data_IF_465154198454
#
_entry.id   IF_465154198454
#
_cell.length_a   1.000
_cell.length_b   1.000
_cell.length_c   1.000
_cell.angle_alpha   90.00
_cell.angle_beta   90.00
_cell.angle_gamma   90.00
#
_symmetry.space_group_name_H-M   'P 1'
#
loop_
_entity.id
_entity.type
_entity.pdbx_description
1 polymer ?
#
# COMPACT_ATOMS: atom_id res chain seq x y z
N UNK A 1 80.56 28.85 34.51
CA UNK A 1 79.87 27.66 32.92
C UNK A 1 78.39 27.24 33.67
N UNK A 2 77.44 28.31 33.54
CA UNK A 2 76.26 27.66 33.26
C UNK A 2 75.75 27.15 32.18
N UNK A 3 75.36 26.10 31.80
CA UNK A 3 74.91 25.75 30.44
C UNK A 3 73.11 26.16 30.57
N UNK A 4 72.30 26.55 29.87
CA UNK A 4 70.58 26.36 29.74
C UNK A 4 70.88 25.71 28.72
N UNK A 5 69.41 24.62 28.86
CA UNK A 5 68.87 24.07 28.54
C UNK A 5 67.35 24.07 28.01
N UNK A 6 66.86 24.58 27.01
CA UNK A 6 66.10 25.25 26.58
C UNK A 6 65.17 23.94 26.15
N UNK A 7 63.84 23.97 27.26
CA UNK A 7 62.91 22.90 26.51
C UNK A 7 61.88 23.58 25.95
N UNK A 8 61.44 22.75 24.88
CA UNK A 8 60.89 23.40 23.48
C UNK A 8 59.16 22.73 24.05
N UNK A 9 58.34 23.06 24.15
CA UNK A 9 57.08 21.93 24.52
C UNK A 9 56.09 22.23 23.32
N UNK A 10 56.47 21.23 22.55
CA UNK A 10 55.31 21.26 21.21
C UNK A 10 53.99 20.45 21.89
N UNK A 11 53.29 22.41 21.59
CA UNK A 11 51.87 21.39 21.99
C UNK A 11 51.28 20.77 20.67
N UNK A 12 51.06 19.60 20.67
CA UNK A 12 50.54 19.04 19.93
C UNK A 12 48.61 18.96 20.09
N UNK A 13 48.11 19.97 19.21
CA UNK A 13 46.66 20.25 18.92
C UNK A 13 45.76 19.21 18.59
N UNK A 14 45.51 18.14 18.98
CA UNK A 14 44.64 17.37 18.90
C UNK A 14 43.33 17.87 18.05
N UNK A 15 42.95 17.54 16.76
CA UNK A 15 41.41 18.16 16.63
C UNK A 15 41.09 17.15 16.71
N UNK A 16 39.94 17.03 17.67
CA UNK A 16 39.14 15.67 17.25
C UNK A 16 37.87 16.43 16.51
N UNK A 17 37.90 15.10 15.08
CA UNK A 17 37.01 15.30 14.30
C UNK A 17 35.93 14.63 15.24
N UNK A 18 35.26 15.64 15.89
CA UNK A 18 33.69 15.05 16.64
C UNK A 18 33.07 14.33 15.36
N UNK A 19 32.86 13.09 14.95
CA UNK A 19 31.50 13.15 13.84
C UNK A 19 30.57 13.61 14.40
N UNK A 20 30.23 14.67 13.58
CA UNK A 20 28.71 14.68 13.87
C UNK A 20 28.04 13.66 13.71
N UNK A 21 27.42 12.81 14.64
CA UNK A 21 26.27 11.99 14.45
C UNK A 21 25.42 12.63 13.65
N UNK A 22 25.16 12.07 12.52
CA UNK A 22 24.21 12.56 11.71
C UNK A 22 22.82 12.36 12.42
N UNK A 23 21.92 13.46 12.31
CA UNK A 23 20.77 13.06 13.14
C UNK A 23 19.94 12.16 12.18
N UNK A 24 18.97 11.45 12.35
CA UNK A 24 18.42 10.14 12.01
C UNK A 24 16.72 10.57 12.08
N UNK A 25 15.96 10.71 10.67
CA UNK A 25 14.71 10.86 10.84
C UNK A 25 14.04 9.18 10.77
N UNK A 26 13.43 8.79 11.67
CA UNK A 26 12.79 7.39 11.01
C UNK A 26 11.21 7.41 10.74
N UNK A 27 10.88 6.78 9.93
CA UNK A 27 9.81 6.84 9.09
C UNK A 27 9.62 5.32 9.25
N UNK A 28 8.78 4.55 9.68
CA UNK A 28 8.60 3.13 9.80
C UNK A 28 8.21 2.80 8.61
N UNK A 29 8.04 1.08 8.28
CA UNK A 29 7.25 0.44 7.80
C UNK A 29 6.62 -1.05 8.00
N UNK A 30 5.34 -1.01 8.41
CA UNK A 30 4.99 -2.31 8.25
C UNK A 30 3.70 -2.79 7.37
N UNK A 31 4.50 -4.07 7.35
CA UNK A 31 4.17 -5.08 6.51
C UNK A 31 3.95 -5.96 6.65
N UNK A 32 3.24 -6.87 6.06
CA UNK A 32 3.18 -8.52 5.67
C UNK A 32 4.51 -9.09 5.36
N UNK A 33 5.32 -9.31 6.10
CA UNK A 33 6.65 -10.29 5.18
C UNK A 33 6.34 -11.60 5.62
N UNK A 34 5.95 -12.03 6.43
CA UNK A 34 4.97 -13.56 7.12
C UNK A 34 3.58 -13.39 6.10
N UNK A 35 2.99 -14.14 5.65
CA UNK A 35 1.30 -14.35 6.08
C UNK A 35 0.89 -14.67 4.57
N UNK A 36 -0.67 -13.73 4.61
CA UNK A 36 -1.50 -14.14 3.22
C UNK A 36 -0.95 -12.95 2.33
N UNK A 37 0.16 -12.46 2.16
CA UNK A 37 0.44 -11.28 1.61
C UNK A 37 1.73 -11.26 1.50
N UNK A 38 2.64 -12.33 1.61
CA UNK A 38 3.81 -12.41 1.28
C UNK A 38 4.76 -12.04 0.02
N UNK A 39 4.18 -12.51 -1.07
CA UNK A 39 4.77 -12.49 -2.54
C UNK A 39 3.92 -10.57 -2.71
N UNK A 40 3.18 -10.16 -1.82
CA UNK A 40 2.84 -8.42 -2.14
C UNK A 40 3.81 -7.65 -1.71
N UNK A 41 4.10 -8.08 -0.61
CA UNK A 41 4.67 -6.86 0.15
C UNK A 41 6.71 -6.29 0.03
N UNK A 42 7.19 -7.49 -0.61
CA UNK A 42 8.51 -6.63 -0.74
C UNK A 42 8.39 -5.93 -2.36
N UNK A 43 7.19 -6.07 -3.29
CA UNK A 43 7.49 -4.83 -4.15
C UNK A 43 6.96 -3.28 -3.63
N UNK A 44 6.16 -3.36 -2.81
CA UNK A 44 6.06 -2.62 -1.89
C UNK A 44 6.69 -1.66 -0.89
N UNK A 45 7.28 -2.48 -0.36
CA UNK A 45 8.48 -2.38 0.71
C UNK A 45 9.71 -1.33 -0.43
N UNK A 46 10.07 -2.22 -1.81
CA UNK A 46 10.92 -1.52 -2.35
C UNK A 46 10.94 -0.59 -3.12
N UNK A 47 9.29 -0.15 -3.55
CA UNK A 47 9.43 1.26 -4.15
C UNK A 47 9.05 2.11 -2.58
N UNK A 48 9.10 1.95 -1.64
CA UNK A 48 8.50 2.73 -0.43
C UNK A 48 10.25 3.48 -0.51
N UNK A 49 11.40 2.42 -0.37
CA UNK A 49 12.95 2.12 -0.33
C UNK A 49 13.20 2.97 -1.41
N UNK A 50 13.04 2.86 -2.75
CA UNK A 50 13.70 4.00 -3.58
C UNK A 50 12.96 5.29 -3.43
N UNK A 51 12.09 5.45 -2.78
CA UNK A 51 11.36 6.85 -2.36
C UNK A 51 12.56 7.55 -1.24
N UNK A 52 12.67 6.80 -0.48
CA UNK A 52 13.73 6.83 0.75
C UNK A 52 14.92 7.26 0.20
N UNK A 53 15.40 6.52 -0.54
CA UNK A 53 16.88 6.47 -1.16
C UNK A 53 16.78 7.79 -2.05
N UNK A 54 16.02 8.48 -2.73
CA UNK A 54 15.77 9.37 -3.38
C UNK A 54 15.94 10.94 -2.90
N UNK A 55 15.20 10.52 -1.46
CA UNK A 55 15.44 11.93 -0.56
C UNK A 55 16.78 11.92 0.02
N UNK A 56 17.20 10.77 0.18
CA UNK A 56 18.26 10.65 1.33
C UNK A 56 19.68 10.83 -0.16
N UNK A 57 19.91 10.38 -1.50
CA UNK A 57 20.69 11.18 -2.34
C UNK A 57 20.38 12.24 -2.29
N UNK A 58 19.11 13.50 -2.77
CA UNK A 58 19.20 14.62 -2.53
C UNK A 58 19.19 15.25 -1.65
N UNK A 59 20.16 15.27 -0.36
CA UNK A 59 20.68 15.85 0.69
C UNK A 59 19.62 15.47 1.52
N UNK A 60 18.89 14.73 2.20
CA UNK A 60 18.05 14.07 2.95
C UNK A 60 17.23 15.22 3.66
N UNK A 61 16.52 14.97 4.64
CA UNK A 61 15.44 15.79 5.45
C UNK A 61 16.30 16.74 6.06
N UNK A 62 15.18 17.93 6.47
CA UNK A 62 15.49 19.17 7.42
C UNK A 62 17.13 19.11 8.14
N UNK A 63 17.92 20.05 6.67
CA UNK A 63 19.10 20.41 6.78
C UNK A 63 20.06 18.91 6.36
N UNK A 64 19.92 18.38 6.19
CA UNK A 64 20.63 16.72 5.82
C UNK A 64 20.58 15.96 6.37
N UNK A 65 19.41 15.81 7.63
CA UNK A 65 19.31 14.45 8.24
C UNK A 65 19.01 13.20 7.28
N UNK A 66 19.26 12.14 7.61
CA UNK A 66 18.85 10.81 6.51
C UNK A 66 17.81 10.14 7.22
N UNK A 67 16.78 10.00 6.33
CA UNK A 67 15.71 8.96 6.70
C UNK A 67 16.45 7.32 7.02
N UNK A 68 16.09 6.82 7.90
CA UNK A 68 16.16 5.05 8.38
C UNK A 68 14.68 4.77 8.50
N UNK A 69 14.74 3.39 7.86
CA UNK A 69 12.85 2.92 7.54
C UNK A 69 13.17 1.81 8.63
N UNK A 70 13.04 1.53 9.78
CA UNK A 70 12.77 0.10 10.33
C UNK A 70 11.60 -0.15 9.82
N UNK A 71 11.54 -1.38 9.84
CA UNK A 71 10.63 -2.48 9.43
C UNK A 71 9.72 -3.01 10.89
N UNK A 72 8.54 -3.26 10.55
CA UNK A 72 7.37 -4.54 11.61
C UNK A 72 6.75 -5.16 10.55
N UNK A 73 6.84 -6.67 11.09
CA UNK A 73 5.97 -7.57 10.31
C UNK A 73 4.46 -7.60 11.31
N UNK A 74 3.46 -7.35 10.68
CA UNK A 74 2.54 -7.71 11.20
C UNK A 74 1.90 -8.81 11.07
N UNK A 75 2.52 -9.63 10.00
CA UNK A 75 1.93 -10.96 9.68
C UNK A 75 0.62 -11.12 8.59
N UNK A 76 -0.22 -9.90 8.81
CA UNK A 76 -1.37 -9.53 7.88
C UNK A 76 -2.60 -10.66 8.86
N UNK A 77 -2.58 -11.50 9.34
CA UNK A 77 -3.36 -12.29 10.23
C UNK A 77 -3.98 -12.00 11.45
N UNK A 78 -2.95 -11.55 12.08
CA UNK A 78 -2.76 -11.49 13.81
C UNK A 78 -2.94 -9.81 14.03
N UNK A 79 -4.32 -9.26 14.50
CA UNK A 79 -4.19 -8.21 15.32
C UNK A 79 -3.12 -8.12 16.62
N UNK A 80 -2.53 -8.76 17.21
CA UNK A 80 -1.93 -8.77 17.98
C UNK A 80 -0.72 -8.35 17.27
N UNK A 81 0.00 -9.07 16.40
CA UNK A 81 1.22 -8.93 16.07
C UNK A 81 1.41 -7.39 15.26
N UNK A 82 0.13 -7.20 14.73
CA UNK A 82 0.34 -5.57 14.23
C UNK A 82 0.62 -4.92 15.04
N UNK A 83 -0.46 -4.54 16.51
CA UNK A 83 -0.15 -3.86 17.30
C UNK A 83 1.12 -3.84 18.15
N UNK A 84 1.55 -5.01 17.99
CA UNK A 84 3.22 -4.66 18.61
C UNK A 84 4.21 -4.51 18.07
N UNK A 85 4.24 -4.34 16.73
CA UNK A 85 4.99 -4.65 15.77
C UNK A 85 4.83 -2.68 15.66
N UNK A 86 3.91 -2.00 15.61
CA UNK A 86 3.13 -0.12 15.46
C UNK A 86 3.66 -0.06 16.93
N UNK A 87 3.73 -0.63 18.21
CA UNK A 87 4.00 -0.19 19.29
C UNK A 87 5.91 0.13 19.51
N UNK A 88 6.14 -0.97 18.96
CA UNK A 88 7.86 -1.16 18.96
C UNK A 88 8.17 0.08 17.89
N UNK A 89 7.79 0.32 16.78
CA UNK A 89 7.82 1.57 15.81
C UNK A 89 7.59 2.80 17.01
N UNK A 90 6.50 3.01 17.27
CA UNK A 90 5.72 4.19 18.28
C UNK A 90 6.76 4.51 19.40
N UNK A 91 7.25 3.10 20.21
CA UNK A 91 7.56 3.85 21.47
C UNK A 91 8.81 3.04 21.92
N UNK A 92 9.68 2.32 20.79
CA UNK A 92 10.54 2.15 21.15
C UNK A 92 11.93 2.53 20.08
N UNK A 93 11.44 2.66 18.86
CA UNK A 93 12.54 3.28 17.61
C UNK A 93 12.20 4.62 18.02
N UNK A 94 10.61 5.06 18.20
CA UNK A 94 10.13 6.49 18.26
C UNK A 94 10.45 6.99 16.12
N UNK A 95 9.59 6.57 16.00
CA UNK A 95 9.49 6.85 14.43
C UNK A 95 8.56 8.04 14.65
N UNK A 96 8.61 8.88 13.79
CA UNK A 96 7.86 10.12 13.30
C UNK A 96 7.06 10.03 12.61
N UNK A 97 6.90 8.80 11.47
CA UNK A 97 5.44 8.28 10.74
C UNK A 97 5.82 6.86 10.46
N UNK A 98 4.56 6.32 9.81
CA UNK A 98 4.53 5.45 9.37
C UNK A 98 4.16 4.52 8.03
N UNK A 99 4.57 4.23 7.50
CA UNK A 99 4.00 3.44 5.93
C UNK A 99 3.25 2.51 6.60
N UNK A 100 2.27 2.15 6.06
CA UNK A 100 1.42 0.82 6.33
C UNK A 100 0.35 1.32 7.15
N UNK A 101 -0.22 0.35 8.03
CA UNK A 101 -0.23 -1.62 7.06
C UNK A 101 -0.44 -1.53 5.97
N UNK A 102 -0.31 -2.47 5.62
CA UNK A 102 -0.70 -3.33 4.42
C UNK A 102 -1.96 -4.24 4.00
N UNK A 103 -2.46 -4.74 5.06
CA UNK A 103 -3.49 -5.12 5.31
C UNK A 103 -4.72 -4.45 6.40
N UNK A 104 -5.60 -4.42 5.60
CA UNK A 104 -7.40 -3.67 6.57
C UNK A 104 -7.23 -4.00 7.86
N UNK A 105 -7.38 -4.94 8.55
CA UNK A 105 -7.17 -5.12 9.66
C UNK A 105 -5.89 -5.13 10.69
N UNK A 106 -4.37 -5.26 10.05
CA UNK A 106 -3.54 -4.85 10.39
C UNK A 106 -3.57 -3.29 10.68
N UNK A 107 -3.70 -2.23 9.24
CA UNK A 107 -3.63 -0.68 9.78
C UNK A 107 -4.91 -0.72 11.06
N UNK A 108 -5.64 -1.17 10.96
CA UNK A 108 -6.82 -1.11 11.65
C UNK A 108 -6.14 -0.94 13.56
N UNK A 109 -5.69 -1.98 13.73
CA UNK A 109 -5.03 -2.57 15.05
C UNK A 109 -3.95 -1.33 15.56
N UNK A 110 -3.00 -1.72 14.21
CA UNK A 110 -1.84 -0.75 14.46
C UNK A 110 -1.81 0.86 14.77
N UNK A 111 -3.39 1.56 14.20
CA UNK A 111 -3.45 3.01 14.57
C UNK A 111 -4.32 2.91 15.76
N UNK A 112 -5.12 1.95 16.32
CA UNK A 112 -6.09 2.19 17.34
C UNK A 112 -5.27 1.58 18.49
N UNK A 113 -4.55 0.85 18.46
CA UNK A 113 -3.35 0.58 19.51
C UNK A 113 -2.14 1.52 19.81
N UNK A 114 -1.80 1.93 18.56
CA UNK A 114 -0.23 2.54 18.83
C UNK A 114 0.02 4.08 18.26
N UNK A 115 -0.38 3.78 17.05
CA UNK A 115 -0.03 5.48 16.37
C UNK A 115 -1.03 6.69 16.61
N UNK A 116 -2.42 6.22 16.49
CA UNK A 116 -3.63 7.31 17.32
C UNK A 116 -2.88 7.78 18.62
N UNK A 117 -2.84 6.46 19.61
CA UNK A 117 -1.97 7.36 21.17
C UNK A 117 -0.88 7.99 21.07
N UNK A 118 0.06 7.50 19.66
CA UNK A 118 1.10 8.09 19.82
C UNK A 118 1.27 9.29 19.21
N UNK A 119 -0.05 10.00 18.35
CA UNK A 119 0.22 11.14 17.51
C UNK A 119 1.00 10.97 16.50
N UNK A 120 0.89 9.63 15.73
CA UNK A 120 1.98 9.36 14.49
C UNK A 120 0.89 9.14 13.12
N UNK A 121 1.23 10.03 12.50
CA UNK A 121 1.03 9.76 10.94
C UNK A 121 0.51 8.55 10.40
N UNK A 122 -0.40 7.61 9.98
CA UNK A 122 0.34 6.53 9.07
C UNK A 122 -0.16 6.81 8.02
N UNK A 123 0.12 6.47 6.74
CA UNK A 123 0.07 6.45 5.44
C UNK A 123 -0.37 5.03 4.78
N UNK A 124 -1.15 4.43 4.32
CA UNK A 124 -1.25 3.14 3.64
C UNK A 124 -1.26 2.56 2.35
N UNK A 125 -0.15 2.00 1.92
CA UNK A 125 -0.53 2.13 0.58
C UNK A 125 -1.30 0.73 0.03
N UNK A 126 -1.86 0.03 0.97
CA UNK A 126 -2.65 -1.08 0.42
C UNK A 126 -3.64 -1.59 1.15
N UNK A 127 -4.34 -0.61 2.29
CA UNK A 127 -5.40 -0.93 3.59
C UNK A 127 -6.86 -0.60 2.38
N UNK A 128 -7.67 -1.18 1.88
CA UNK A 128 -8.57 -0.27 0.99
C UNK A 128 -9.98 -0.64 1.46
N UNK A 129 -10.15 -1.65 2.71
CA UNK A 129 -11.74 -1.78 2.88
C UNK A 129 -12.27 -0.11 3.82
N UNK A 130 -13.50 0.36 3.35
CA UNK A 130 -13.88 1.58 4.01
C UNK A 130 -13.76 1.68 5.24
N UNK A 131 -14.05 0.29 5.80
CA UNK A 131 -13.35 0.32 7.60
C UNK A 131 -12.18 1.39 8.40
N UNK A 132 -11.65 1.67 7.29
CA UNK A 132 -10.48 2.77 7.25
C UNK A 132 -10.58 4.02 7.52
N UNK A 133 -11.48 4.20 6.20
CA UNK A 133 -12.25 5.96 6.28
C UNK A 133 -13.08 6.07 7.54
N UNK A 134 -13.76 4.67 8.01
CA UNK A 134 -14.59 5.36 9.42
C UNK A 134 -13.68 5.31 10.88
N UNK A 135 -12.62 4.96 11.04
CA UNK A 135 -11.63 4.96 12.20
C UNK A 135 -11.90 6.65 12.73
N UNK A 136 -12.02 6.74 13.92
CA UNK A 136 -12.13 8.23 14.75
C UNK A 136 -10.62 8.37 14.76
N UNK A 137 -9.89 8.67 14.27
CA UNK A 137 -8.07 8.68 14.16
C UNK A 137 -7.45 10.03 14.33
N UNK A 138 -8.74 10.93 14.27
CA UNK A 138 -7.75 12.49 14.98
C UNK A 138 -7.16 13.25 13.82
N UNK A 139 -7.39 12.38 12.62
CA UNK A 139 -6.61 13.33 11.16
C UNK A 139 -4.87 12.44 11.39
N UNK A 140 -4.70 11.18 11.64
CA UNK A 140 -3.61 10.56 12.16
C UNK A 140 -3.48 9.74 10.65
N UNK A 141 -4.66 8.86 9.95
CA UNK A 141 -4.68 8.10 9.03
C UNK A 141 -5.04 8.01 8.02
N UNK A 142 -3.66 7.62 6.71
CA UNK A 142 -4.39 8.00 5.38
C UNK A 142 -4.03 7.00 4.83
N UNK A 143 -4.59 6.78 3.49
CA UNK A 143 -4.24 5.83 2.75
C UNK A 143 -3.89 6.51 0.99
N UNK A 144 -2.70 5.98 0.58
CA UNK A 144 -2.71 6.05 -0.96
C UNK A 144 -3.23 5.48 -2.00
N UNK A 145 -4.35 4.23 -1.61
CA UNK A 145 -5.19 3.48 -2.27
C UNK A 145 -6.21 3.93 -2.50
N UNK A 146 -7.29 3.93 -3.43
CA UNK A 146 -8.67 4.13 -2.96
C UNK A 146 -9.37 2.97 -2.58
N UNK A 147 -10.02 3.23 -1.88
CA UNK A 147 -11.60 2.32 -1.08
C UNK A 147 -12.10 1.42 -2.08
N UNK A 148 -12.14 0.43 -1.38
CA UNK A 148 -13.36 -0.98 -2.01
C UNK A 148 -14.44 -0.43 -1.70
N UNK A 149 -14.77 0.71 -1.68
CA UNK A 149 -16.92 0.80 -1.38
C UNK A 149 -16.40 1.51 -3.29
N UNK A 150 -14.83 2.11 -3.95
CA UNK A 150 -15.18 2.45 -4.97
C UNK A 150 -14.44 1.02 -6.05
N UNK A 151 -13.69 0.23 -5.71
CA UNK A 151 -13.60 -0.74 -6.36
C UNK A 151 -14.36 -1.91 -6.49
N UNK A 152 -15.32 -2.34 -5.40
CA UNK A 152 -16.25 -3.22 -5.56
C UNK A 152 -17.64 -2.31 -6.44
N UNK A 153 -17.29 -1.14 -6.57
CA UNK A 153 -18.57 -1.23 -7.30
C UNK A 153 -18.05 -1.12 -8.90
N UNK A 154 -16.51 -0.35 -9.41
CA UNK A 154 -16.33 -0.89 -10.65
C UNK A 154 -16.15 -2.16 -10.85
N UNK A 155 -15.95 -2.90 -10.26
CA UNK A 155 -16.22 -5.01 -10.24
C UNK A 155 -17.23 -5.31 -10.57
N UNK A 156 -18.69 -4.40 -9.75
CA UNK A 156 -19.71 -5.06 -10.11
C UNK A 156 -20.64 -4.50 -11.74
N UNK A 157 -20.09 -3.40 -11.96
CA UNK A 157 -20.29 -2.70 -13.26
C UNK A 157 -19.77 -3.15 -14.24
N UNK A 158 -18.19 -3.60 -14.02
CA UNK A 158 -17.56 -4.31 -15.39
C UNK A 158 -18.03 -5.60 -15.36
N UNK A 159 -18.59 -6.49 -14.63
CA UNK A 159 -19.29 -7.87 -14.58
C UNK A 159 -20.83 -7.70 -15.51
N UNK A 160 -21.55 -6.92 -15.05
CA UNK A 160 -22.63 -6.21 -15.58
C UNK A 160 -22.49 -6.18 -17.00
N UNK A 161 -21.52 -5.46 -17.53
CA UNK A 161 -21.19 -4.72 -18.79
C UNK A 161 -20.49 -5.77 -19.78
N UNK A 162 -20.21 -6.82 -19.03
CA UNK A 162 -19.61 -7.95 -19.56
C UNK A 162 -20.43 -9.39 -19.68
N UNK A 163 -21.93 -8.96 -19.34
CA UNK A 163 -23.22 -9.58 -19.34
C UNK A 163 -22.89 -10.86 -18.37
N UNK A 164 -22.07 -10.94 -17.00
CA UNK A 164 -21.86 -11.58 -16.01
C UNK A 164 -23.35 -11.37 -15.23
N UNK A 165 -24.75 -11.64 -15.21
CA UNK A 165 -25.61 -10.99 -14.71
C UNK A 165 -25.63 -11.85 -13.24
N UNK A 166 -25.33 -13.31 -12.84
CA UNK A 166 -25.41 -13.83 -11.83
C UNK A 166 -24.01 -14.28 -11.70
N UNK A 167 -23.74 -14.18 -10.30
CA UNK A 167 -22.77 -14.73 -9.66
C UNK A 167 -22.54 -15.91 -8.32
N UNK A 168 -21.96 -16.53 -7.86
CA UNK A 168 -22.00 -16.68 -6.15
C UNK A 168 -20.11 -16.15 -6.08
N UNK A 169 -20.59 -15.77 -4.58
CA UNK A 169 -19.73 -14.63 -4.10
C UNK A 169 -18.67 -15.85 -2.62
N UNK A 170 -17.55 -15.86 -2.66
CA UNK A 170 -16.48 -16.47 -1.66
C UNK A 170 -15.45 -15.41 -1.46
N UNK A 171 -15.73 -14.95 -0.41
CA UNK A 171 -14.70 -14.11 0.47
C UNK A 171 -14.03 -14.36 1.87
N UNK A 172 -12.51 -14.22 2.45
CA UNK A 172 -12.14 -13.58 3.29
C UNK A 172 -12.71 -13.45 4.23
N UNK A 173 -12.77 -14.45 5.58
CA UNK A 173 -13.48 -13.45 6.52
C UNK A 173 -12.71 -12.74 7.22
N UNK A 174 -12.24 -11.67 7.33
CA UNK A 174 -11.69 -10.96 7.71
C UNK A 174 -12.08 -9.32 7.62
N UNK A 175 -11.42 -8.14 7.70
CA UNK A 175 -12.22 -6.57 7.38
C UNK A 175 -12.26 -6.55 6.32
N UNK A 176 -11.00 -6.94 5.43
CA UNK A 176 -10.95 -6.81 4.10
C UNK A 176 -11.86 -7.08 2.85
N UNK A 177 -11.94 -8.79 3.00
CA UNK A 177 -12.83 -9.45 2.41
C UNK A 177 -14.16 -9.31 2.28
N UNK A 178 -14.46 -8.73 3.79
CA UNK A 178 -15.78 -8.32 4.25
C UNK A 178 -16.23 -7.02 3.19
N UNK A 179 -15.41 -6.21 3.86
CA UNK A 179 -15.72 -4.58 3.46
C UNK A 179 -15.92 -4.85 2.01
N UNK A 180 -15.09 -5.25 0.88
CA UNK A 180 -15.07 -5.40 -0.40
C UNK A 180 -16.80 -6.32 -1.17
N UNK A 181 -16.50 -7.77 -0.30
CA UNK A 181 -17.99 -8.07 -0.63
C UNK A 181 -19.39 -7.16 -0.33
N UNK A 182 -19.09 -6.84 0.59
CA UNK A 182 -20.24 -6.12 1.01
C UNK A 182 -20.66 -4.64 0.01
N UNK A 183 -19.28 -4.03 -0.42
CA UNK A 183 -19.74 -3.13 -1.36
C UNK A 183 -19.96 -3.71 -3.14
N UNK A 184 -19.43 -4.47 -3.69
CA UNK A 184 -19.86 -5.29 -4.49
C UNK A 184 -21.20 -5.91 -4.59
N UNK A 185 -21.51 -6.56 -3.57
CA UNK A 185 -22.71 -7.22 -3.40
C UNK A 185 -24.06 -6.00 -3.74
N UNK A 186 -23.65 -5.21 -2.93
CA UNK A 186 -24.65 -3.92 -2.61
C UNK A 186 -24.93 -2.90 -3.90
N UNK A 187 -23.53 -3.14 -4.76
CA UNK A 187 -23.71 -2.72 -6.29
C UNK A 187 -24.38 -3.23 -7.22
N UNK A 188 -24.22 -4.69 -7.20
CA UNK A 188 -24.14 -5.54 -8.22
C UNK A 188 -25.64 -5.73 -8.27
N UNK A 189 -26.30 -6.16 -6.98
CA UNK A 189 -27.61 -6.59 -7.21
C UNK A 189 -28.55 -5.27 -7.19
N UNK A 190 -27.91 -3.66 -6.90
CA UNK A 190 -28.66 -2.30 -6.86
C UNK A 190 -28.65 -2.08 -8.17
N UNK A 191 -27.74 -2.80 -9.60
CA UNK A 191 -27.80 -2.77 -10.40
C UNK A 191 -28.13 -3.93 -11.77
N UNK A 192 -29.07 -4.39 -11.01
CA UNK A 192 -29.32 -5.70 -11.66
C UNK A 192 -29.32 -6.76 -11.66
N UNK A 193 -28.00 -7.19 -10.85
CA UNK A 193 -27.04 -9.08 -11.14
C UNK A 193 -27.85 -9.35 -10.42
N UNK A 194 -27.47 -10.31 -9.87
CA UNK A 194 -27.73 -11.41 -8.85
C UNK A 194 -27.07 -12.09 -8.56
N UNK A 195 -26.81 -12.39 -6.83
CA UNK A 195 -25.69 -12.90 -5.98
C UNK A 195 -26.64 -14.03 -5.65
N UNK A 196 -26.50 -15.42 -6.34
CA UNK A 196 -27.01 -16.26 -5.79
C UNK A 196 -26.96 -17.19 -4.36
N UNK A 197 -25.26 -16.86 -4.32
CA UNK A 197 -24.76 -17.58 -2.72
C UNK A 197 -23.54 -16.39 -1.99
N UNK A 198 -23.57 -15.76 -1.35
CA UNK A 198 -22.49 -15.27 -0.50
C UNK A 198 -21.86 -15.88 0.47
N UNK A 199 -20.81 -16.59 0.65
CA UNK A 199 -19.83 -17.09 1.80
C UNK A 199 -18.57 -16.79 1.75
N UNK A 200 -18.85 -16.73 3.41
CA UNK A 200 -17.51 -16.12 4.12
C UNK A 200 -16.70 -17.47 4.63
N UNK A 201 -15.34 -17.66 4.10
CA UNK A 201 -13.99 -18.75 4.32
C UNK A 201 -13.26 -18.39 5.42
N UNK A 202 -12.24 -18.83 6.16
CA UNK A 202 -11.32 -18.51 6.68
C UNK A 202 -10.01 -18.88 6.22
N UNK A 203 -9.50 -17.71 6.40
CA UNK A 203 -7.87 -17.80 5.38
C UNK A 203 -6.80 -19.63 5.87
N UNK A 204 -5.99 -19.29 4.78
CA UNK A 204 -4.90 -20.60 4.93
C UNK A 204 -5.55 -21.80 5.83
N UNK A 205 -6.39 -22.16 4.59
CA UNK A 205 -7.06 -23.63 4.75
C UNK A 205 -6.32 -24.60 3.74
N UNK A 206 -6.46 -25.66 4.06
CA UNK A 206 -5.95 -26.68 2.70
C UNK A 206 -7.05 -27.34 2.08
N UNK A 207 -8.16 -27.01 2.21
CA UNK A 207 -9.49 -27.59 1.97
C UNK A 207 -10.78 -26.78 2.15
N UNK A 208 -11.36 -26.37 0.98
CA UNK A 208 -12.30 -25.24 1.12
C UNK A 208 -13.62 -25.99 -0.10
N UNK A 209 -13.45 -27.25 0.22
CA UNK A 209 -14.74 -27.96 -0.90
C UNK A 209 -15.74 -28.00 -0.47
N UNK A 210 -16.06 -28.11 0.81
CA UNK A 210 -17.27 -27.62 1.80
C UNK A 210 -18.06 -26.40 1.04
N UNK A 211 -17.01 -25.42 1.35
CA UNK A 211 -17.75 -24.07 0.89
C UNK A 211 -18.37 -23.82 -0.82
N UNK A 212 -17.44 -24.52 -1.42
CA UNK A 212 -17.57 -24.64 -3.34
C UNK A 212 -18.88 -25.62 -3.29
N UNK A 213 -19.02 -26.76 -2.64
CA UNK A 213 -19.84 -27.54 -2.75
C UNK A 213 -21.28 -26.85 -2.16
N UNK A 214 -21.53 -26.07 -1.81
CA UNK A 214 -22.38 -25.17 -0.81
C UNK A 214 -22.74 -23.87 -2.17
N UNK A 215 -21.67 -23.52 -3.10
CA UNK A 215 -21.54 -22.19 -3.69
C UNK A 215 -22.05 -23.11 -5.33
N UNK A 216 -21.30 -23.80 -5.33
CA UNK A 216 -22.16 -24.83 -6.85
C UNK A 216 -23.65 -25.56 -6.44
N UNK A 217 -23.67 -25.65 -5.74
CA UNK A 217 -25.19 -25.95 -5.84
C UNK A 217 -26.35 -25.30 -6.15
N UNK A 218 -25.88 -23.86 -6.46
CA UNK A 218 -26.81 -23.07 -6.88
C UNK A 218 -26.46 -23.21 -8.72
N UNK A 219 -26.18 -23.98 -9.09
CA UNK A 219 -25.56 -24.02 -10.65
C UNK A 219 -25.30 -23.05 -11.16
N UNK A 220 -25.02 -21.95 -11.23
CA UNK A 220 -24.00 -20.66 -10.95
C UNK A 220 -22.34 -21.07 -11.51
N UNK A 221 -22.24 -20.99 -12.90
CA UNK A 221 -20.73 -21.40 -13.15
C UNK A 221 -19.26 -19.76 -12.65
N UNK A 222 -20.07 -18.75 -12.46
CA UNK A 222 -19.31 -17.72 -12.27
C UNK A 222 -18.80 -17.72 -10.85
N UNK A 223 -17.83 -17.75 -10.39
CA UNK A 223 -17.27 -17.76 -9.26
C UNK A 223 -16.43 -16.19 -8.95
N UNK A 224 -17.07 -15.07 -7.97
CA UNK A 224 -15.87 -14.27 -7.23
C UNK A 224 -15.26 -14.60 -6.25
N UNK A 225 -14.06 -14.22 -6.14
CA UNK A 225 -12.71 -14.54 -5.12
C UNK A 225 -12.58 -13.81 -4.19
N UNK A 226 -13.10 -12.97 -3.40
CA UNK A 226 -12.32 -11.86 -2.90
C UNK A 226 -11.60 -12.14 -1.40
N UNK A 227 -10.26 -12.40 -2.25
CA UNK A 227 -9.31 -13.37 -1.12
C UNK A 227 -7.83 -12.93 -1.41
N UNK A 228 -6.45 -13.62 -0.59
CA UNK A 228 -5.11 -13.70 -1.12
C UNK A 228 -4.97 -14.34 -1.82
N UNK A 229 -4.58 -14.40 -3.00
CA UNK A 229 -3.74 -15.16 -3.86
C UNK A 229 -2.60 -15.87 -3.14
N UNK A 230 -1.56 -15.54 -2.27
CA UNK A 230 -0.64 -16.28 -1.69
C UNK A 230 -1.46 -17.48 -0.48
N UNK A 231 -2.41 -17.25 -0.36
CA UNK A 231 -2.39 -18.11 0.83
C UNK A 231 -4.57 -18.88 0.47
N UNK A 232 -5.83 -18.29 0.95
CA UNK A 232 -7.22 -18.85 0.58
C UNK A 232 -7.23 -18.85 -1.21
N UNK A 233 -6.77 -17.69 -1.75
CA UNK A 233 -7.77 -17.23 -2.96
C UNK A 233 -6.86 -18.47 -4.15
N UNK A 234 -5.55 -18.96 -4.09
CA UNK A 234 -5.19 -19.89 -4.81
C UNK A 234 -6.07 -20.98 -4.38
N UNK A 235 -6.17 -21.56 -3.30
CA UNK A 235 -6.67 -22.83 -2.70
C UNK A 235 -7.99 -22.53 -3.29
N UNK A 236 -8.64 -21.90 -2.86
CA UNK A 236 -10.05 -21.92 -3.43
C UNK A 236 -10.66 -22.29 -5.26
N UNK A 237 -9.27 -21.22 -5.95
CA UNK A 237 -9.53 -21.25 -7.27
C UNK A 237 -8.94 -22.75 -7.99
N UNK A 238 -7.87 -23.33 -7.40
CA UNK A 238 -7.36 -24.64 -7.63
C UNK A 238 -8.42 -25.50 -7.53
N UNK A 239 -9.12 -25.79 -6.06
CA UNK A 239 -10.28 -26.18 -5.73
C UNK A 239 -11.23 -26.79 -6.67
N UNK A 240 -11.89 -24.73 -7.04
CA UNK A 240 -12.94 -24.85 -8.05
C UNK A 240 -12.82 -25.65 -9.51
N UNK A 241 -11.54 -25.07 -9.75
CA UNK A 241 -11.03 -25.63 -11.44
C UNK A 241 -11.35 -27.10 -11.23
N UNK A 242 -10.43 -28.48 -10.20
CA UNK A 242 -10.65 -29.24 -10.06
C UNK A 242 -12.56 -30.16 -10.00
N UNK A 243 -13.33 -29.25 -8.91
CA UNK A 243 -14.16 -29.59 -9.65
C UNK A 243 -15.15 -29.67 -10.23
N UNK A 244 -14.92 -29.10 -12.00
CA UNK A 244 -15.46 -28.94 -12.90
C UNK A 244 -16.58 -28.24 -13.04
N UNK A 245 -17.14 -27.41 -11.67
CA UNK A 245 -18.15 -26.61 -11.47
C UNK A 245 -17.99 -25.68 -11.89
N UNK A 246 -17.19 -24.68 -11.98
CA UNK A 246 -17.03 -23.00 -11.93
C UNK A 246 -16.19 -23.08 -13.53
N UNK A 247 -16.49 -21.87 -14.18
CA UNK A 247 -16.04 -21.91 -15.26
C UNK A 247 -15.16 -20.48 -15.66
N UNK A 248 -15.11 -19.50 -14.62
CA UNK A 248 -14.72 -18.36 -14.80
C UNK A 248 -14.30 -17.68 -13.34
N UNK A 249 -13.59 -17.27 -13.19
CA UNK A 249 -12.99 -17.07 -12.17
C UNK A 249 -12.86 -15.71 -11.60
N UNK A 250 -13.38 -14.82 -10.83
CA UNK A 250 -13.10 -13.46 -10.60
C UNK A 250 -12.44 -12.54 -9.75
N UNK A 251 -11.73 -12.01 -10.03
CA UNK A 251 -10.58 -11.94 -8.16
C UNK A 251 -10.56 -9.89 -7.95
N UNK A 252 -9.86 -9.62 -6.96
CA UNK A 252 -9.94 -8.11 -6.83
C UNK A 252 -8.22 -8.05 -6.49
N UNK A 253 -7.86 -7.07 -6.14
CA UNK A 253 -6.47 -6.57 -5.91
C UNK A 253 -5.57 -7.74 -4.83
N UNK A 254 -6.22 -7.92 -4.15
CA UNK A 254 -5.74 -9.44 -3.43
C UNK A 254 -5.14 -10.33 -3.74
N UNK A 255 -6.15 -10.33 -4.81
CA UNK A 255 -5.47 -12.03 -6.17
C UNK A 255 -4.97 -11.35 -7.01
N UNK A 256 -4.45 -10.29 -7.25
CA UNK A 256 -3.48 -9.93 -8.77
C UNK A 256 -2.00 -9.54 -7.85
N UNK A 257 -1.49 -11.17 -7.62
CA UNK A 257 -0.09 -11.29 -6.76
C UNK A 257 0.46 -12.48 -7.74
N UNK A 258 1.90 -12.20 -7.52
CA UNK A 258 2.88 -13.43 -8.45
C UNK A 258 2.38 -14.71 -7.67
N UNK A 259 2.34 -14.83 -6.63
CA UNK A 259 2.16 -16.10 -5.78
C UNK A 259 0.69 -16.72 -6.58
N UNK A 260 -0.70 -16.16 -6.55
CA UNK A 260 -1.43 -17.07 -7.34
C UNK A 260 -0.89 -17.30 -8.64
N UNK A 261 -0.77 -17.24 -9.78
CA UNK A 261 0.36 -17.04 -10.61
C UNK A 261 1.16 -18.73 -10.87
N UNK A 262 2.38 -18.46 -9.53
CA UNK A 262 3.20 -19.64 -9.47
C UNK A 262 2.53 -20.81 -9.15
N UNK A 263 1.41 -20.42 -8.11
CA UNK A 263 0.69 -21.70 -7.60
C UNK A 263 -0.54 -22.22 -8.12
N UNK A 264 -1.19 -21.33 -8.91
CA UNK A 264 -2.36 -22.00 -9.55
C UNK A 264 -2.35 -22.73 -10.99
N UNK A 265 -1.21 -21.94 -11.62
CA UNK A 265 -0.86 -22.09 -12.90
C UNK A 265 -1.86 -21.66 -13.79
N UNK A 266 -0.96 -21.47 -15.18
CA UNK A 266 -1.77 -20.74 -16.59
C UNK A 266 -2.64 -21.60 -16.83
N UNK A 267 -2.46 -23.41 -16.78
CA UNK A 267 -3.55 -23.87 -17.65
C UNK A 267 -4.84 -23.34 -16.41
N UNK A 268 -5.23 -22.98 -15.42
CA UNK A 268 -6.31 -22.69 -15.13
C UNK A 268 -6.78 -21.78 -14.78
N UNK A 269 -5.75 -20.11 -15.57
CA UNK A 269 -5.70 -19.30 -15.45
C UNK A 269 -6.04 -18.59 -16.07
N UNK A 270 -5.34 -18.70 -17.31
CA UNK A 270 -5.73 -17.99 -18.95
C UNK A 270 -7.11 -18.31 -19.37
N UNK A 271 -7.27 -17.35 -19.81
CA UNK A 271 -8.60 -17.13 -19.96
C UNK A 271 -9.62 -17.29 -19.40
N UNK A 272 -9.85 -17.72 -18.50
CA UNK A 272 -11.07 -18.00 -17.25
C UNK A 272 -10.89 -16.72 -15.92
N UNK A 273 -9.76 -16.45 -15.48
CA UNK A 273 -9.12 -15.43 -14.83
C UNK A 273 -9.60 -14.18 -15.02
N UNK A 274 -10.57 -13.05 -14.45
CA UNK A 274 -10.51 -11.81 -14.52
C UNK A 274 -10.70 -11.04 -12.79
N UNK A 275 -9.96 -9.74 -12.91
CA UNK A 275 -10.27 -9.12 -11.94
C UNK A 275 -10.19 -7.91 -12.11
N UNK A 276 -10.48 -7.07 -10.89
CA UNK A 276 -10.24 -5.36 -10.29
C UNK A 276 -8.56 -4.80 -9.42
N UNK A 277 -8.11 -4.12 -10.07
CA UNK A 277 -7.22 -3.54 -8.80
C UNK A 277 -7.29 -2.54 -9.09
N UNK A 278 -6.59 -1.54 -7.67
CA UNK A 278 -6.11 -0.04 -7.97
C UNK A 278 -5.19 0.11 -9.09
N UNK A 279 -5.50 0.87 -9.90
CA UNK A 279 -4.78 1.80 -10.96
C UNK A 279 -3.61 2.44 -11.01
N UNK A 280 -2.71 2.53 -11.79
CA UNK A 280 -2.03 3.93 -11.84
C UNK A 280 -2.16 4.72 -13.03
N UNK A 281 -2.96 6.08 -12.99
CA UNK A 281 -3.39 6.43 -14.26
C UNK A 281 -2.30 6.86 -14.72
N UNK A 282 -2.39 7.34 -16.51
CA UNK A 282 -1.96 7.92 -17.53
C UNK A 282 -1.49 9.39 -17.28
N UNK A 283 0.16 9.75 -16.33
CA UNK A 283 0.18 10.88 -15.88
C UNK A 283 1.58 11.36 -15.72
N UNK A 284 2.12 12.29 -15.76
CA UNK A 284 3.34 12.39 -15.65
C UNK A 284 4.17 11.98 -14.16
N UNK A 285 3.44 11.61 -13.17
CA UNK A 285 4.12 11.24 -11.97
C UNK A 285 3.90 9.65 -12.46
N UNK A 286 2.85 9.23 -12.82
CA UNK A 286 3.21 7.59 -13.09
C UNK A 286 4.78 7.04 -14.43
N UNK A 287 4.20 7.91 -15.36
CA UNK A 287 5.52 7.76 -16.23
C UNK A 287 6.73 8.28 -15.35
N UNK A 288 7.11 8.94 -14.59
CA UNK A 288 8.01 9.31 -13.99
C UNK A 288 8.75 8.34 -13.15
N UNK A 289 8.07 7.93 -12.68
CA UNK A 289 7.84 6.62 -11.49
C UNK A 289 8.42 5.42 -12.31
N UNK A 290 7.75 5.22 -13.40
CA UNK A 290 7.88 4.03 -14.12
C UNK A 290 9.51 3.85 -14.28
N UNK A 291 9.96 5.09 -14.89
CA UNK A 291 10.79 5.49 -15.36
C UNK A 291 12.59 5.20 -14.60
N UNK A 292 12.10 5.41 -13.24
CA UNK A 292 12.81 5.76 -11.86
C UNK A 292 12.80 4.01 -11.58
N UNK A 293 11.38 3.15 -11.14
CA UNK A 293 11.67 1.74 -10.67
C UNK A 293 12.49 0.87 -11.86
N UNK A 294 12.42 1.51 -13.04
CA UNK A 294 13.15 0.42 -14.40
C UNK A 294 14.55 0.89 -13.82
N UNK A 295 15.01 1.51 -13.52
CA UNK A 295 16.08 2.27 -13.16
C UNK A 295 17.19 1.41 -12.46
N UNK A 296 16.13 1.43 -11.53
CA UNK A 296 16.42 0.76 -10.26
C UNK A 296 16.04 -0.91 -9.94
N UNK A 297 15.41 -1.44 -11.43
CA UNK A 297 15.22 -2.43 -11.25
C UNK A 297 14.37 -3.41 -10.07
N UNK A 298 13.01 -2.17 -10.16
CA UNK A 298 12.18 -2.15 -8.94
C UNK A 298 11.29 -2.62 -9.91
N UNK A 299 9.80 -3.48 -9.54
CA UNK A 299 9.03 -4.22 -10.23
C UNK A 299 7.89 -2.81 -9.96
N UNK A 300 7.27 -2.07 -11.12
CA UNK A 300 6.87 -0.87 -11.36
C UNK A 300 5.18 -1.74 -11.75
N UNK A 301 5.39 -2.59 -12.05
CA UNK A 301 4.02 -2.79 -12.33
C UNK A 301 3.44 -3.97 -11.29
N UNK A 302 3.97 -4.49 -10.45
CA UNK A 302 3.45 -5.20 -9.09
C UNK A 302 2.22 -3.88 -8.49
N UNK A 303 1.45 -4.78 -7.84
CA UNK A 303 0.32 -3.98 -7.56
C UNK A 303 0.29 -2.80 -5.69
N UNK A 304 0.08 -2.09 -5.80
CA UNK A 304 0.43 -1.05 -4.55
C UNK A 304 1.69 -0.66 -4.69
N UNK A 305 2.84 -1.32 -5.79
CA UNK A 305 4.20 -0.55 -5.79
C UNK A 305 4.89 1.22 -5.98
N UNK A 306 3.20 1.69 -6.74
CA UNK A 306 3.17 3.09 -7.04
C UNK A 306 2.44 4.09 -5.53
N UNK A 307 1.84 3.15 -5.07
CA UNK A 307 1.35 3.60 -3.28
C UNK A 307 2.31 3.46 -2.67
N UNK A 308 2.90 2.94 -2.50
CA UNK A 308 4.40 2.34 -1.52
C UNK A 308 5.33 3.63 -1.55
N UNK A 309 5.41 4.08 -2.98
CA UNK A 309 6.29 4.81 -3.27
C UNK A 309 5.88 6.20 -2.78
N UNK A 310 4.50 6.34 -3.58
CA UNK A 310 3.88 7.83 -2.53
C UNK A 310 3.55 7.76 -1.13
N UNK A 311 3.75 6.95 -0.10
CA UNK A 311 3.21 6.85 0.81
C UNK A 311 4.58 6.88 1.62
N UNK A 312 5.95 6.63 1.10
CA UNK A 312 7.28 7.59 1.81
C UNK A 312 7.23 9.02 1.06
N UNK A 313 7.48 9.26 -0.04
CA UNK A 313 7.71 10.15 -0.73
C UNK A 313 6.83 11.39 -0.02
N UNK A 314 5.71 11.13 0.16
CA UNK A 314 4.32 12.33 1.18
C UNK A 314 4.93 12.82 2.31
N UNK A 315 5.43 11.26 2.59
CA UNK A 315 5.69 11.72 4.21
C UNK A 315 6.71 12.01 4.38
N UNK A 316 7.93 12.49 3.52
CA UNK A 316 9.08 12.84 3.43
C UNK A 316 8.97 14.55 3.15
N UNK A 317 7.98 14.64 2.43
CA UNK A 317 7.22 16.01 2.22
C UNK A 317 6.73 17.01 3.14
N UNK A 318 5.88 16.01 3.72
CA UNK A 318 5.18 16.46 4.88
C UNK A 318 6.28 16.77 6.32
N UNK A 319 6.99 16.04 6.41
CA UNK A 319 8.44 16.39 7.61
C UNK A 319 8.88 17.42 7.04
N UNK A 320 9.27 17.87 5.93
CA UNK A 320 10.15 18.69 5.16
C UNK A 320 9.53 19.88 5.06
N UNK A 321 8.21 19.73 5.10
CA UNK A 321 6.92 21.31 5.08
C UNK A 321 6.98 21.78 6.71
N UNK A 322 6.81 20.42 7.42
CA UNK A 322 6.42 20.50 8.96
C UNK A 322 7.95 21.69 9.40
N UNK A 323 8.92 21.38 8.61
CA UNK A 323 9.98 22.17 8.87
C UNK A 323 10.91 21.14 10.82
N UNK A 324 10.65 19.75 10.91
CA UNK A 324 10.42 19.50 12.36
C UNK A 324 10.22 17.55 11.85
N UNK A 325 11.29 17.13 12.33
CA UNK A 325 10.80 15.81 12.55
C UNK A 325 9.43 15.29 13.97
N UNK A 326 9.57 16.77 14.39
CA UNK A 326 8.20 15.85 15.53
C UNK A 326 7.17 16.00 14.91
N UNK A 327 6.13 14.36 15.57
CA UNK A 327 5.08 14.32 15.14
C UNK A 327 4.06 15.03 14.67
N UNK A 328 4.05 16.22 15.91
CA UNK A 328 2.78 17.46 15.78
C UNK A 328 3.48 18.10 14.59
N UNK A 329 2.03 18.40 13.92
CA UNK A 329 2.32 19.41 12.69
C UNK A 329 2.44 18.31 11.56
N UNK A 330 2.46 16.91 11.53
CA UNK A 330 2.70 16.47 10.26
C UNK A 330 1.97 16.54 9.59
N UNK A 331 0.52 15.73 10.05
CA UNK A 331 -0.80 15.21 9.10
C UNK A 331 -1.03 16.51 8.60
N UNK A 332 -1.64 17.99 9.01
CA UNK A 332 -1.73 19.31 8.05
C UNK A 332 -0.51 19.68 7.14
N UNK A 333 0.44 19.37 7.17
CA UNK A 333 1.93 19.16 6.63
C UNK A 333 1.37 18.23 5.16
N UNK A 334 0.90 16.98 5.37
CA UNK A 334 0.51 16.22 4.69
C UNK A 334 -0.20 16.51 3.83
N UNK A 335 -1.72 16.74 4.35
CA UNK A 335 -2.39 17.50 3.20
C UNK A 335 -1.81 18.62 2.65
N UNK A 336 -1.00 19.87 3.05
CA UNK A 336 -0.85 20.82 2.19
C UNK A 336 0.21 20.51 1.19
N UNK A 337 1.31 19.32 1.19
CA UNK A 337 1.95 19.21 0.49
C UNK A 337 1.45 18.30 -0.79
N UNK A 338 0.01 17.63 -0.10
CA UNK A 338 -0.38 16.42 -1.47
C UNK A 338 -1.92 17.42 -2.25
N UNK A 339 -2.37 18.32 -1.89
CA UNK A 339 -3.76 19.16 -2.57
C UNK A 339 -3.23 20.60 -3.12
N UNK A 340 -4.09 20.89 -4.29
CA UNK A 340 -3.64 21.95 -5.16
C UNK A 340 -4.51 23.18 -4.49
N UNK A 341 -4.14 24.47 -4.89
CA UNK A 341 -3.11 24.71 -5.74
C UNK A 341 -1.58 24.31 -4.92
N UNK A 342 -0.58 24.29 -6.29
CA UNK A 342 0.83 24.38 -5.94
C UNK A 342 1.45 24.30 -6.77
N UNK A 343 2.97 24.85 -6.81
CA UNK A 343 3.96 23.98 -7.77
C UNK A 343 3.86 22.49 -7.52
N UNK A 344 3.75 21.95 -9.10
CA UNK A 344 3.72 20.39 -8.93
C UNK A 344 5.28 19.61 -8.92
N UNK A 345 5.09 18.65 -8.01
CA UNK A 345 6.37 17.75 -7.48
C UNK A 345 6.35 16.49 -7.90
N UNK A 346 6.87 15.72 -8.88
CA UNK A 346 6.59 14.47 -9.42
C UNK A 346 7.87 13.44 -8.53
N UNK A 347 7.69 12.25 -8.87
CA UNK A 347 8.55 11.17 -8.41
C UNK A 347 10.46 11.64 -8.58
N UNK A 348 10.62 11.39 -7.56
CA UNK A 348 12.23 11.68 -7.26
C UNK A 348 12.49 13.51 -7.71
N UNK A 349 11.93 13.73 -7.44
CA UNK A 349 11.96 15.65 -7.33
C UNK A 349 12.24 16.21 -5.88
N UNK A 350 13.09 15.45 -5.40
CA UNK A 350 13.22 16.24 -4.07
C UNK A 350 14.23 17.65 -3.70
N UNK A 351 14.76 17.50 -4.76
CA UNK A 351 16.04 19.07 -4.47
C UNK A 351 14.78 20.30 -4.81
N UNK A 352 13.99 19.47 -5.82
CA UNK A 352 13.11 20.84 -6.51
C UNK A 352 12.13 21.12 -4.88
N UNK A 353 11.80 20.17 -4.93
CA UNK A 353 10.96 20.40 -3.77
C UNK A 353 11.11 21.13 -2.49
N UNK A 354 12.77 20.85 -1.83
CA UNK A 354 13.12 21.41 -0.69
C UNK A 354 13.08 22.58 -1.07
N UNK A 355 13.78 23.32 -2.31
CA UNK A 355 13.74 24.74 -2.51
C UNK A 355 12.69 25.64 -2.63
N UNK A 356 11.44 24.86 -3.10
CA UNK A 356 10.40 25.43 -3.09
C UNK A 356 9.70 25.77 -1.78
N UNK A 357 10.04 24.76 -0.82
CA UNK A 357 9.14 24.99 0.27
C UNK A 357 9.96 25.74 1.34
N UNK A 358 11.50 25.95 1.21
CA UNK A 358 12.35 26.76 1.79
C UNK A 358 11.98 27.92 1.26
N UNK A 359 11.46 28.16 0.29
CA UNK A 359 11.15 29.56 -0.57
C UNK A 359 9.85 30.02 0.22
N UNK A 360 9.02 28.80 0.68
CA UNK A 360 7.75 29.25 1.20
C UNK A 360 6.67 29.20 -0.14
N UNK A 361 7.02 28.97 -1.07
CA UNK A 361 6.16 28.39 -2.29
C UNK A 361 4.82 26.89 -1.51
N UNK A 362 3.97 27.31 -2.14
CA UNK A 362 3.27 25.98 -1.89
C UNK A 362 3.65 24.89 -2.92
N UNK A 363 3.75 23.62 -2.76
CA UNK A 363 3.62 22.92 -3.46
C UNK A 363 2.50 21.66 -3.38
N UNK A 364 2.46 21.23 -4.85
CA UNK A 364 1.57 19.67 -5.14
C UNK A 364 2.23 18.58 -5.49
N UNK A 365 1.95 17.81 -4.63
CA UNK A 365 2.51 16.23 -5.27
C UNK A 365 1.86 15.65 -6.00
N UNK A 366 2.02 14.85 -7.21
CA UNK A 366 1.52 14.20 -8.50
C UNK A 366 2.47 13.11 -8.52
N UNK A 367 1.91 12.14 -7.95
CA UNK A 367 2.45 10.81 -7.57
C UNK A 367 2.74 9.91 -8.45
N UNK A 368 3.36 8.84 -8.02
CA UNK A 368 3.06 7.30 -9.13
C UNK A 368 2.34 7.00 -9.24
N UNK A 369 1.36 7.05 -8.45
CA UNK A 369 -0.38 6.26 -8.87
C UNK A 369 -1.47 7.32 -8.53
N UNK A 370 -0.58 8.34 -8.98
CA UNK A 370 -1.80 9.90 -9.42
C UNK A 370 -2.15 10.68 -8.89
N UNK A 371 -2.71 11.38 -8.25
CA UNK A 371 -3.46 12.87 -7.59
C UNK A 371 -3.29 11.99 -6.15
N UNK A 372 -3.01 12.92 -4.93
CA UNK A 372 -3.35 12.53 -3.65
C UNK A 372 -3.99 13.50 -2.94
N UNK A 373 -5.07 14.31 -3.48
CA UNK A 373 -5.95 15.01 -2.91
C UNK A 373 -7.17 14.38 -1.74
N UNK A 374 -6.48 14.23 -0.28
CA UNK A 374 -7.07 13.77 0.42
C UNK A 374 -8.22 14.26 0.67
N UNK A 375 -9.54 13.54 1.32
CA UNK A 375 -10.18 13.90 1.34
C UNK A 375 -10.51 14.08 2.85
N UNK A 376 -11.62 14.28 3.59
CA UNK A 376 -11.82 14.89 4.64
C UNK A 376 -11.30 13.29 5.92
N UNK A 377 -11.51 12.16 5.44
CA UNK A 377 -11.41 11.32 5.48
C UNK A 377 -10.31 10.35 5.56
N UNK A 378 -9.39 11.63 4.81
CA UNK A 378 -7.83 10.82 4.43
C UNK A 378 -7.43 10.06 3.25
N UNK A 379 -8.71 9.23 2.21
CA UNK A 379 -9.13 9.01 1.46
C UNK A 379 -8.53 9.52 0.17
N UNK A 380 -7.64 8.89 -0.75
CA UNK A 380 -7.35 9.55 -1.78
C UNK A 380 -8.52 9.37 -3.35
N UNK A 381 -8.96 9.65 -4.60
CA UNK A 381 -9.59 9.92 -5.29
C UNK A 381 -8.53 8.58 -6.54
N UNK A 382 -8.78 7.49 -6.91
CA UNK A 382 -8.53 6.48 -7.75
C UNK A 382 -8.64 6.07 -9.01
N UNK A 383 -8.65 5.31 -9.66
CA UNK A 383 -8.72 4.82 -10.52
C UNK A 383 -8.92 3.13 -10.28
N UNK A 384 -10.02 2.60 -11.14
CA UNK A 384 -9.68 0.74 -10.77
C UNK A 384 -9.61 0.35 -12.18
N UNK A 385 -8.71 -0.78 -12.30
CA UNK A 385 -8.14 -1.18 -14.07
C UNK A 385 -8.42 -2.45 -13.98
N UNK A 386 -8.87 -3.25 -14.85
CA UNK A 386 -9.33 -4.29 -15.30
C UNK A 386 -8.03 -5.55 -15.79
N UNK A 387 -8.34 -6.19 -14.97
CA UNK A 387 -6.75 -7.41 -14.66
C UNK A 387 -7.55 -8.68 -15.59
N UNK A 388 -6.73 -9.37 -16.33
CA UNK A 388 -6.92 -10.74 -16.79
C UNK A 388 -5.80 -11.16 -16.83
N UNK A 389 -5.87 -13.33 -16.91
CA UNK A 389 -4.30 -13.88 -17.23
C UNK A 389 -4.30 -14.28 -18.56
N UNK A 390 -3.05 -13.93 -19.23
CA UNK A 390 -2.86 -13.79 -20.17
C UNK A 390 -1.41 -14.67 -19.99
N UNK A 391 -1.17 -15.83 -21.23
CA UNK A 391 0.49 -16.58 -21.08
C UNK A 391 1.23 -16.23 -19.55
N UNK A 392 0.03 -16.72 -18.62
CA UNK A 392 0.62 -17.05 -17.54
C UNK A 392 1.11 -15.25 -16.82
N UNK A 393 0.51 -14.67 -17.03
CA UNK A 393 0.90 -13.26 -16.74
C UNK A 393 -0.58 -12.17 -16.14
N UNK A 394 -0.61 -11.29 -15.55
CA UNK A 394 -1.17 -10.39 -15.21
C UNK A 394 -1.10 -9.62 -16.57
N UNK A 395 -2.50 -8.95 -17.23
CA UNK A 395 -2.33 -8.04 -18.22
C UNK A 395 -3.37 -6.76 -18.28
N UNK A 396 -3.14 -6.39 -17.79
CA UNK A 396 -4.19 -4.58 -17.92
C UNK A 396 -4.97 -4.76 -19.38
N UNK A 397 -6.35 -4.26 -19.36
CA UNK A 397 -6.89 -4.41 -20.12
C UNK A 397 -7.62 -2.67 -20.14
N UNK A 398 -6.89 -2.22 -19.65
CA UNK A 398 -7.73 -0.32 -19.21
C UNK A 398 -8.30 -0.35 -18.04
N UNK A 399 -8.37 0.89 -18.01
CA UNK A 399 -9.07 1.76 -16.54
C UNK A 399 -10.74 1.27 -16.85
N UNK A 400 -11.08 1.07 -16.26
CA UNK A 400 -12.49 0.91 -15.47
C UNK A 400 -13.60 2.68 -15.53
N UNK A 401 -14.85 2.99 -16.41
CA UNK A 401 -15.67 4.07 -15.88
C UNK A 401 -15.65 4.31 -14.84
N UNK A 402 -15.90 5.59 -14.36
CA UNK A 402 -16.60 5.67 -12.72
C UNK A 402 -18.05 5.38 -12.94
#
# INVERSE_FOLDING_TARGET
MKKHVLAMAVAASTVALSGMAQAEVKIGFLGGFTGPIETLTPPVYDAAQLAVQHVNEQGGLLDGQMIEMPTGDTTCSDASAASNAADRLVNSEHVTAIIGALCTGATIAAANNAAIPGGVVMVSPASTAPAVSDLADNDLVFRTVPSDAFQGEALARMLLAKGIDEVVVTYVNNDYGRGLADAFVATYEAEGGTVAENLAHEDNRADYRSELGTLSATGVPDLVVLAYGDTSGQTVVRQAYESGMFTQYIGADGMVISGLLDNVGEEVLNDSFIATRPGNPDTPGTERFVELAEAAGISHEAVFAGQGYDAAFLLALAIEQNGSAEREGVAPALRSVSSAPGEVILPGEWEKAKELIAAGTEINYEGASGSHEFDEKGDVPGVVEEMAVEDGKFVSKGFLDK
#
